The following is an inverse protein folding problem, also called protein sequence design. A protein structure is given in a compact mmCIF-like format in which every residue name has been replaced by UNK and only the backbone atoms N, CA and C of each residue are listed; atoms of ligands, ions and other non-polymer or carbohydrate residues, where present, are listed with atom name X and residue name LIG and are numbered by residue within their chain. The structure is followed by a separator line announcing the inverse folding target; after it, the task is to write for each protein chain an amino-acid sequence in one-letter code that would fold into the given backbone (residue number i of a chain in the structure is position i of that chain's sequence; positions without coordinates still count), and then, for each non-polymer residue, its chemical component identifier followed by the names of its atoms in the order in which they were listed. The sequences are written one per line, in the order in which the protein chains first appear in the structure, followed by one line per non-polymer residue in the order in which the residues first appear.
data_IF_001391343977
#
_entry.id   IF_001391343977
#
_cell.length_a   1.000
_cell.length_b   1.000
_cell.length_c   1.000
_cell.angle_alpha   90.00
_cell.angle_beta   90.00
_cell.angle_gamma   90.00
#
_symmetry.space_group_name_H-M   'P 1'
#
loop_
_entity.id
_entity.type
_entity.pdbx_description
1 polymer ?
#
# COMPACT_ATOMS: atom_id res chain seq x y z
N UNK A 1 -12.29 8.29 -24.11
CA UNK A 1 -12.24 6.99 -23.05
C UNK A 1 -11.02 6.99 -22.00
N UNK A 2 -11.40 6.84 -20.73
CA UNK A 2 -10.20 6.62 -19.93
C UNK A 2 -9.45 4.97 -20.15
N UNK A 3 -8.18 4.95 -19.73
CA UNK A 3 -7.81 3.93 -19.78
C UNK A 3 -6.84 3.58 -18.10
N UNK A 4 -7.25 2.25 -17.65
CA UNK A 4 -6.71 1.84 -16.37
C UNK A 4 -4.76 1.73 -16.78
N UNK A 5 -4.45 2.54 -16.24
CA UNK A 5 -2.76 2.71 -16.49
C UNK A 5 -2.36 1.43 -15.50
N UNK A 6 -2.30 1.27 -14.11
CA UNK A 6 -1.93 0.17 -13.08
C UNK A 6 -2.38 0.55 -11.90
N UNK A 7 -2.20 -0.39 -11.23
CA UNK A 7 -2.74 -0.36 -9.81
C UNK A 7 -2.03 0.73 -9.27
N UNK A 8 -3.36 2.15 -8.45
CA UNK A 8 -2.25 3.12 -7.38
C UNK A 8 -1.65 2.69 -5.98
N UNK A 9 -2.50 1.25 -5.42
CA UNK A 9 -1.78 1.08 -3.97
C UNK A 9 -2.62 -0.07 -3.58
N UNK A 10 -2.21 -1.01 -2.74
CA UNK A 10 -2.74 -2.33 -2.40
C UNK A 10 -2.87 -2.27 -0.83
N UNK A 11 -3.59 -1.62 -0.05
CA UNK A 11 -3.63 -1.37 1.12
C UNK A 11 -5.05 -2.47 1.64
N UNK A 12 -4.40 -3.00 3.10
CA UNK A 12 -5.42 -4.38 3.96
C UNK A 12 -4.90 -4.10 5.51
N UNK A 13 -5.91 -4.99 5.90
CA UNK A 13 -5.78 -5.15 7.31
C UNK A 13 -4.99 -6.44 7.41
N UNK A 14 -4.14 -6.45 8.65
CA UNK A 14 -3.31 -7.54 9.67
C UNK A 14 -3.82 -7.28 10.98
N UNK A 15 -3.80 -8.46 12.15
CA UNK A 15 -3.54 -8.31 13.03
C UNK A 15 -2.03 -8.02 13.58
N UNK A 16 -0.93 -8.41 12.84
CA UNK A 16 0.31 -7.77 13.01
C UNK A 16 1.20 -7.86 11.70
N UNK A 17 0.95 -6.23 11.48
CA UNK A 17 1.33 -5.61 10.07
C UNK A 17 3.16 -6.08 10.11
N UNK A 18 3.96 -5.52 11.39
CA UNK A 18 5.45 -6.34 11.35
C UNK A 18 5.85 -6.82 10.94
N UNK A 19 4.93 -8.78 11.58
CA UNK A 19 5.60 -9.70 11.29
C UNK A 19 4.83 -10.04 9.85
N UNK A 20 4.01 -9.45 8.73
CA UNK A 20 4.20 -9.73 7.43
C UNK A 20 5.01 -8.68 6.59
N UNK A 21 5.41 -7.92 7.33
CA UNK A 21 6.54 -7.11 6.82
C UNK A 21 7.59 -8.14 6.65
N UNK A 22 8.19 -8.67 7.61
CA UNK A 22 9.43 -9.49 7.94
C UNK A 22 9.07 -10.78 7.00
N UNK A 23 8.03 -11.10 6.49
CA UNK A 23 7.61 -12.14 5.83
C UNK A 23 7.71 -11.79 4.28
N UNK A 24 7.27 -10.77 3.67
CA UNK A 24 7.55 -9.72 2.81
C UNK A 24 8.42 -9.90 2.37
N UNK A 25 9.84 -9.31 3.37
CA UNK A 25 10.95 -9.06 3.27
C UNK A 25 11.93 -10.27 2.88
N UNK A 26 11.67 -11.06 3.88
CA UNK A 26 12.50 -12.17 3.85
C UNK A 26 12.33 -13.39 2.63
N UNK A 27 10.44 -13.49 2.22
CA UNK A 27 10.41 -14.51 1.44
C UNK A 27 10.37 -14.15 -0.08
N UNK A 28 9.50 -12.56 -0.24
CA UNK A 28 9.70 -11.70 -2.00
C UNK A 28 10.51 -10.89 -1.84
N UNK A 29 11.34 -10.43 -0.83
CA UNK A 29 12.62 -9.54 -1.23
C UNK A 29 11.93 -8.32 -1.20
N UNK A 30 10.47 -8.12 -0.83
CA UNK A 30 9.76 -6.48 -1.05
C UNK A 30 11.41 -5.69 -0.19
N UNK A 31 11.25 -4.45 -0.59
CA UNK A 31 12.25 -3.02 -0.48
C UNK A 31 11.07 -2.67 0.73
N UNK A 32 11.06 -3.07 2.10
CA UNK A 32 9.86 -2.29 2.65
C UNK A 32 10.26 -1.65 3.94
N UNK A 33 9.77 -0.19 3.72
CA UNK A 33 9.62 0.89 4.45
C UNK A 33 9.72 0.15 5.73
N UNK A 34 9.59 0.40 7.28
CA UNK A 34 8.94 0.02 8.53
C UNK A 34 7.49 1.02 8.40
N UNK A 35 7.90 2.23 7.92
CA UNK A 35 7.16 3.19 8.29
C UNK A 35 5.89 3.40 7.03
N UNK A 36 6.55 2.82 5.77
CA UNK A 36 5.47 3.20 4.49
C UNK A 36 4.73 2.37 3.96
N UNK A 37 5.51 0.83 4.45
CA UNK A 37 5.21 -0.07 3.53
C UNK A 37 6.28 -0.44 2.00
N UNK A 38 5.48 -0.91 1.05
CA UNK A 38 6.32 -1.34 0.04
C UNK A 38 6.22 -0.40 -1.74
N UNK A 39 6.72 0.26 -2.26
CA UNK A 39 6.66 1.01 -3.45
C UNK A 39 7.61 0.48 -4.47
N UNK A 40 6.82 -0.25 -5.77
CA UNK A 40 6.86 -0.94 -6.73
C UNK A 40 6.86 -0.01 -7.97
N UNK A 41 8.27 0.38 -8.87
CA UNK A 41 8.23 1.73 -10.07
C UNK A 41 7.01 0.83 -11.16
N UNK A 42 6.21 1.25 -11.49
CA UNK A 42 5.46 0.77 -13.15
C UNK A 42 5.66 1.40 -14.13
N UNK A 43 6.36 0.97 -15.27
CA UNK A 43 6.48 1.14 -16.65
C UNK A 43 5.73 1.87 -17.15
N UNK A 44 4.43 1.23 -17.24
CA UNK A 44 3.55 1.84 -17.99
C UNK A 44 2.95 2.64 -17.30
N UNK A 45 3.88 4.09 -16.13
CA UNK A 45 2.99 5.29 -15.98
C UNK A 45 4.63 6.45 -15.54
N UNK A 46 3.91 7.42 -15.61
CA UNK A 46 5.19 8.55 -15.54
C UNK A 46 6.12 8.69 -14.91
N UNK A 47 7.24 9.08 -15.47
CA UNK A 47 8.20 8.90 -14.31
C UNK A 47 7.92 9.55 -13.01
N UNK A 48 8.61 8.84 -11.98
CA UNK A 48 8.55 8.50 -10.43
C UNK A 48 7.19 8.30 -9.97
N UNK A 49 5.77 7.51 -10.74
CA UNK A 49 4.96 6.58 -10.36
C UNK A 49 5.44 5.39 -9.91
N UNK A 50 4.21 5.24 -8.56
CA UNK A 50 4.74 3.83 -8.03
C UNK A 50 3.59 3.15 -7.74
N UNK A 51 3.31 1.82 -7.20
CA UNK A 51 2.26 1.19 -7.04
C UNK A 51 2.70 1.07 -5.56
N UNK A 52 1.98 1.70 -4.63
CA UNK A 52 2.34 1.62 -3.06
C UNK A 52 1.52 0.23 -2.58
N UNK A 53 1.77 -0.80 -1.29
CA UNK A 53 1.74 -1.73 -0.90
C UNK A 53 1.87 -1.71 0.46
N UNK A 54 0.84 -1.98 0.98
CA UNK A 54 0.99 -1.38 3.04
C UNK A 54 0.19 -2.39 3.71
N UNK A 55 0.21 -2.35 4.63
CA UNK A 55 -0.15 -3.86 5.60
C UNK A 55 -0.73 -2.53 6.83
N UNK A 56 -2.02 -2.19 7.25
CA UNK A 56 -1.91 -2.08 8.67
C UNK A 56 -2.94 -2.16 9.76
N UNK A 57 -2.62 -1.75 10.74
CA UNK A 57 -3.15 -2.71 11.87
C UNK A 57 -4.66 -2.33 11.53
N UNK A 58 -5.49 -4.42 12.49
CA UNK A 58 -6.57 -4.15 11.89
C UNK A 58 -7.50 -3.22 12.46
N UNK A 59 -6.87 -2.79 13.60
CA UNK A 59 -7.60 -1.55 14.58
C UNK A 59 -7.71 0.00 14.09
N UNK A 60 -7.22 -0.10 12.70
CA UNK A 60 -6.94 1.05 12.24
C UNK A 60 -8.17 1.72 11.76
N UNK A 61 -8.51 3.03 11.89
CA UNK A 61 -9.88 3.69 11.49
C UNK A 61 -9.59 4.31 9.82
N UNK A 62 -8.24 3.74 9.37
CA UNK A 62 -7.81 4.31 7.84
C UNK A 62 -9.10 4.68 6.93
N UNK A 63 -9.21 3.24 7.06
CA UNK A 63 -10.41 3.19 6.13
C UNK A 63 -11.71 3.77 6.25
N UNK A 64 -12.13 3.82 7.63
CA UNK A 64 -13.54 4.42 7.76
C UNK A 64 -14.23 5.23 7.01
N UNK A 65 -15.22 5.13 6.34
CA UNK A 65 -15.83 6.10 6.07
C UNK A 65 -15.46 7.53 6.62
N UNK A 66 -14.97 8.52 5.95
CA UNK A 66 -15.20 9.86 6.26
C UNK A 66 -16.49 10.74 6.57
N UNK A 67 -16.38 10.50 8.01
CA UNK A 67 -17.21 10.96 8.70
C UNK A 67 -17.72 12.92 8.76
N UNK A 68 -16.47 13.76 7.91
CA UNK A 68 -16.71 15.18 7.45
C UNK A 68 -16.91 14.78 6.17
N UNK A 69 -17.99 15.98 5.57
CA UNK A 69 -18.88 16.01 4.09
C UNK A 69 -17.50 17.16 4.01
N UNK A 70 -16.15 16.77 2.99
CA UNK A 70 -15.92 17.57 1.92
C UNK A 70 -16.26 18.57 1.20
N UNK A 71 -17.46 18.89 1.53
CA UNK A 71 -17.76 19.82 0.78
C UNK A 71 -19.29 21.23 1.95
#
# INVERSE_FOLDING_TARGET
MGKVLCVGGVFFKSPNPEKLYEWYEKWLRFDISKQYGASFPVEAMPKKSVTVWSAFSETTKYFEPATKEIF
#
